data_IF_245592550979
#
_entry.id   IF_245592550979
#
_cell.length_a   1.000
_cell.length_b   1.000
_cell.length_c   1.000
_cell.angle_alpha   90.00
_cell.angle_beta   90.00
_cell.angle_gamma   90.00
#
_symmetry.space_group_name_H-M   'P 1'
#
loop_
_entity.id
_entity.type
_entity.pdbx_description
1 polymer ?
#
# COMPACT_ATOMS: atom_id res chain seq x y z
N UNK A 1 13.84 -18.01 1.93
CA UNK A 1 15.10 -17.71 1.66
C UNK A 1 14.89 -16.51 0.70
N UNK A 2 14.53 -14.87 1.12
CA UNK A 2 14.29 -14.11 0.42
C UNK A 2 15.14 -13.53 -0.72
N UNK A 3 15.06 -13.43 -1.74
CA UNK A 3 16.22 -13.28 -2.57
C UNK A 3 16.22 -11.93 -3.21
N UNK A 4 14.96 -11.00 -2.97
CA UNK A 4 15.22 -9.68 -3.12
C UNK A 4 15.82 -8.53 -2.64
N UNK A 5 16.23 -8.51 -1.28
CA UNK A 5 16.86 -7.63 -0.68
C UNK A 5 18.26 -8.01 0.19
N UNK A 6 19.22 -7.41 -0.58
CA UNK A 6 20.95 -7.76 -0.49
C UNK A 6 21.10 -7.43 1.43
N UNK A 7 21.26 -8.41 1.56
CA UNK A 7 21.83 -8.17 3.55
C UNK A 7 22.56 -7.16 3.51
N UNK A 8 22.38 -6.23 4.52
CA UNK A 8 23.34 -5.45 5.01
C UNK A 8 23.83 -5.88 6.43
N UNK A 9 24.68 -6.47 6.35
CA UNK A 9 25.34 -7.12 8.10
C UNK A 9 25.29 -5.84 8.95
N UNK A 10 24.70 -5.90 9.89
CA UNK A 10 24.42 -4.77 10.77
C UNK A 10 24.92 -5.84 12.22
N UNK A 11 25.96 -6.28 11.81
CA UNK A 11 26.80 -6.82 13.47
C UNK A 11 27.06 -5.30 14.17
N UNK A 12 26.76 -6.11 15.45
CA UNK A 12 26.95 -4.93 16.92
C UNK A 12 26.94 -3.72 16.61
N UNK A 13 26.05 -3.12 18.28
CA UNK A 13 26.90 -2.69 18.69
C UNK A 13 24.96 -1.55 19.69
N UNK A 14 25.08 -2.25 20.88
CA UNK A 14 24.46 -1.43 22.30
C UNK A 14 25.16 -0.05 22.51
N UNK A 15 26.21 0.40 21.71
CA UNK A 15 26.79 1.24 22.04
C UNK A 15 26.71 2.61 21.08
N UNK A 16 25.83 2.90 19.87
CA UNK A 16 25.06 4.17 19.58
C UNK A 16 24.14 4.61 20.08
N UNK A 17 23.62 4.64 21.02
CA UNK A 17 22.86 5.44 21.82
C UNK A 17 23.00 6.91 22.21
N UNK A 18 24.40 6.96 22.50
CA UNK A 18 24.71 8.09 23.13
C UNK A 18 25.86 9.09 22.18
N UNK A 19 25.32 9.06 21.32
CA UNK A 19 25.47 10.15 20.43
C UNK A 19 25.17 11.78 20.86
N UNK A 20 25.70 12.62 21.33
CA UNK A 20 25.26 14.29 21.98
C UNK A 20 24.41 15.17 21.02
N UNK A 21 24.08 14.44 19.71
CA UNK A 21 23.33 15.02 18.47
C UNK A 21 22.37 13.93 18.70
N UNK A 22 21.81 13.09 19.30
CA UNK A 22 20.71 12.36 19.37
C UNK A 22 20.12 13.10 20.90
N UNK A 23 20.60 13.19 22.00
CA UNK A 23 20.36 13.94 23.24
C UNK A 23 19.51 15.76 22.53
N UNK A 24 20.60 16.55 21.52
CA UNK A 24 19.70 17.50 21.04
C UNK A 24 18.49 17.39 20.72
N UNK A 25 18.62 16.37 19.53
CA UNK A 25 16.88 16.29 19.25
C UNK A 25 15.78 15.56 19.79
N UNK A 26 16.38 14.95 21.15
CA UNK A 26 15.09 14.23 21.73
C UNK A 26 14.80 15.70 23.16
N UNK A 27 15.57 16.44 23.33
CA UNK A 27 15.50 17.57 24.43
C UNK A 27 14.08 18.65 23.27
N UNK A 28 14.54 18.48 21.97
CA UNK A 28 13.73 19.21 21.18
C UNK A 28 12.83 18.98 20.55
N UNK A 29 12.03 17.20 20.79
CA UNK A 29 11.53 16.85 20.43
C UNK A 29 10.45 16.77 21.86
N UNK A 30 10.71 16.83 22.98
CA UNK A 30 9.88 16.80 23.81
C UNK A 30 9.76 18.08 24.12
N UNK A 31 10.04 19.33 23.98
CA UNK A 31 9.70 20.29 24.03
C UNK A 31 8.65 20.56 22.59
N UNK A 32 8.63 20.21 21.96
CA UNK A 32 7.98 20.35 20.96
C UNK A 32 6.50 19.51 21.09
N UNK A 33 6.59 18.38 21.40
CA UNK A 33 5.26 17.67 21.29
C UNK A 33 5.25 17.00 22.92
N UNK A 34 5.71 17.50 23.78
CA UNK A 34 5.13 17.38 25.24
C UNK A 34 5.65 15.74 25.32
N UNK A 35 5.99 15.37 26.65
CA UNK A 35 6.39 13.78 27.71
C UNK A 35 5.42 13.15 26.74
N UNK A 36 4.61 13.35 26.93
CA UNK A 36 3.44 12.05 26.35
C UNK A 36 3.73 11.60 25.20
N UNK A 37 3.70 12.29 23.96
CA UNK A 37 4.11 11.76 22.95
C UNK A 37 5.29 11.71 22.79
N UNK A 38 6.46 12.13 23.39
CA UNK A 38 8.15 11.96 23.25
C UNK A 38 8.11 10.23 23.96
N UNK A 39 7.32 9.98 24.89
CA UNK A 39 7.08 8.24 25.44
C UNK A 39 6.24 7.34 24.56
N UNK A 40 5.53 7.47 23.67
CA UNK A 40 4.75 6.80 22.75
C UNK A 40 5.99 6.44 21.58
N UNK A 41 6.45 7.54 21.13
CA UNK A 41 7.55 7.61 19.99
C UNK A 41 8.87 6.95 20.49
N UNK A 42 8.69 7.19 21.60
CA UNK A 42 9.87 5.84 22.47
C UNK A 42 9.54 4.56 22.17
N UNK A 43 8.87 4.21 23.15
CA UNK A 43 8.07 3.18 22.94
C UNK A 43 7.58 1.98 21.84
N UNK A 44 7.13 2.99 20.55
CA UNK A 44 6.97 2.47 19.31
C UNK A 44 8.70 2.30 18.58
N UNK A 45 9.61 3.06 18.85
CA UNK A 45 10.75 2.73 18.25
C UNK A 45 11.43 1.28 19.38
N UNK A 46 10.66 0.93 20.53
CA UNK A 46 11.73 0.02 21.37
C UNK A 46 10.71 -1.47 20.98
N UNK A 47 9.04 -1.31 20.23
CA UNK A 47 8.73 -2.26 20.26
C UNK A 47 8.73 -2.28 18.40
N UNK A 48 9.16 -1.50 17.60
CA UNK A 48 10.18 -1.93 16.39
C UNK A 48 10.91 -2.57 16.29
N UNK A 49 11.88 -2.49 17.10
CA UNK A 49 13.14 -3.20 17.63
C UNK A 49 13.14 -4.74 17.83
N UNK A 50 11.95 -4.72 19.01
CA UNK A 50 11.04 -6.43 18.90
C UNK A 50 10.45 -7.00 17.77
N UNK A 51 9.87 -6.30 16.94
CA UNK A 51 9.22 -7.41 16.23
C UNK A 51 10.32 -7.88 15.19
N UNK A 52 9.81 -9.91 15.43
CA UNK A 52 10.81 -10.37 14.76
C UNK A 52 10.67 -9.59 13.34
N UNK A 53 11.37 -10.03 11.93
CA UNK A 53 11.66 -9.52 11.07
C UNK A 53 9.95 -10.66 10.04
N UNK A 54 9.01 -9.75 10.27
CA UNK A 54 8.27 -10.08 9.38
C UNK A 54 8.45 -10.35 7.91
N UNK A 55 8.49 -11.54 7.35
CA UNK A 55 8.97 -11.46 6.06
C UNK A 55 7.83 -11.97 5.15
N UNK A 56 6.90 -11.41 4.70
CA UNK A 56 6.03 -12.13 3.70
C UNK A 56 6.14 -13.19 2.88
N UNK A 57 5.78 -14.52 3.20
CA UNK A 57 5.96 -15.52 2.20
C UNK A 57 4.54 -15.27 1.59
N UNK A 58 5.82 -15.40 -0.17
CA UNK A 58 4.24 -15.75 -1.14
C UNK A 58 3.36 -16.65 -1.40
N UNK A 59 2.48 -16.83 -1.55
CA UNK A 59 1.10 -18.15 -1.86
C UNK A 59 1.63 -19.36 -2.29
N UNK A 60 1.21 -19.96 -1.94
CA UNK A 60 1.33 -21.45 -2.70
C UNK A 60 0.32 -21.29 -3.50
N UNK A 61 0.59 -22.20 -5.16
CA UNK A 61 -0.48 -21.96 -6.17
C UNK A 61 -1.54 -22.54 -5.38
N UNK A 62 -1.61 -23.78 -4.85
CA UNK A 62 -2.90 -24.41 -4.22
C UNK A 62 -4.01 -22.77 -3.84
N UNK A 63 -3.11 -22.30 -2.40
CA UNK A 63 -3.59 -21.06 -2.00
C UNK A 63 -3.83 -20.04 -2.96
N UNK A 64 -3.63 -19.55 -4.16
CA UNK A 64 -4.11 -18.62 -4.80
C UNK A 64 -5.06 -18.99 -5.63
N UNK A 65 -5.63 -20.49 -6.27
CA UNK A 65 -6.49 -20.95 -6.54
C UNK A 65 -7.42 -21.17 -5.80
N UNK A 66 -7.81 -21.65 -4.32
CA UNK A 66 -8.50 -21.32 -3.22
C UNK A 66 -9.30 -20.13 -3.34
N UNK A 67 -8.20 -19.13 -2.70
CA UNK A 67 -8.34 -17.48 -2.89
C UNK A 67 -9.36 -17.27 -4.17
N UNK A 68 -9.07 -17.63 -5.44
CA UNK A 68 -10.03 -17.44 -6.51
C UNK A 68 -11.13 -17.56 -6.48
N UNK A 69 -10.68 -19.38 -6.34
CA UNK A 69 -12.56 -19.64 -6.69
C UNK A 69 -13.61 -19.36 -4.74
N UNK A 70 -12.98 -19.12 -4.11
CA UNK A 70 -13.26 -18.53 -2.67
C UNK A 70 -14.25 -17.21 -2.84
N UNK A 71 -13.21 -15.79 -3.58
CA UNK A 71 -13.65 -14.90 -3.91
C UNK A 71 -14.68 -14.65 -4.50
N UNK A 72 -15.05 -16.41 -5.84
CA UNK A 72 -15.83 -15.70 -6.46
C UNK A 72 -17.19 -15.63 -6.32
N UNK A 73 -17.60 -16.10 -5.05
CA UNK A 73 -18.46 -15.94 -3.77
C UNK A 73 -19.09 -14.60 -3.53
N UNK A 74 -17.91 -13.66 -3.60
CA UNK A 74 -18.15 -12.49 -2.45
C UNK A 74 -18.40 -11.63 -3.52
N UNK A 75 -19.01 -10.45 -3.01
CA UNK A 75 -20.05 -9.57 -4.19
C UNK A 75 -19.08 -7.95 -4.00
N UNK A 76 -17.96 -7.99 -3.26
CA UNK A 76 -17.46 -6.30 -2.75
C UNK A 76 -16.69 -6.43 -3.40
N UNK A 77 -17.00 -4.89 -4.81
CA UNK A 77 -15.55 -4.26 -5.45
C UNK A 77 -15.28 -3.08 -4.74
N UNK A 78 -13.74 -3.25 -5.23
CA UNK A 78 -12.80 -2.36 -5.09
C UNK A 78 -12.56 -1.43 -6.20
N UNK A 79 -12.33 -0.38 -5.95
CA UNK A 79 -11.68 1.05 -6.75
C UNK A 79 -10.56 1.67 -6.52
N UNK A 80 -9.46 0.84 -6.61
CA UNK A 80 -8.25 1.11 -6.73
C UNK A 80 -7.35 2.58 -6.98
N UNK A 81 -7.27 3.65 -5.97
CA UNK A 81 -6.85 4.67 -6.79
C UNK A 81 -5.61 5.10 -6.31
N UNK A 82 -5.05 5.38 -7.47
CA UNK A 82 -3.45 5.79 -7.90
C UNK A 82 -3.13 7.12 -8.37
N UNK A 83 -2.82 7.94 -7.49
CA UNK A 83 -2.51 9.41 -8.05
C UNK A 83 -0.77 9.25 -8.66
N UNK A 84 -0.79 9.30 -10.04
CA UNK A 84 0.26 9.38 -10.98
C UNK A 84 0.86 10.45 -11.36
N UNK A 85 2.35 10.59 -10.42
CA UNK A 85 3.07 11.72 -11.30
C UNK A 85 4.19 11.39 -11.44
N UNK A 86 5.24 11.66 -12.54
CA UNK A 86 6.25 11.52 -12.96
C UNK A 86 6.89 10.46 -12.46
N UNK A 87 5.95 9.08 -12.36
CA UNK A 87 6.33 8.06 -12.06
C UNK A 87 7.29 7.06 -12.90
N UNK A 88 8.60 6.64 -12.27
CA UNK A 88 9.39 5.62 -13.18
C UNK A 88 8.91 4.89 -13.72
N UNK A 89 9.12 4.21 -14.92
CA UNK A 89 8.34 2.78 -15.60
C UNK A 89 8.84 2.12 -14.83
N UNK A 90 9.73 1.40 -14.14
CA UNK A 90 9.86 0.21 -13.58
C UNK A 90 8.96 0.17 -12.61
N UNK A 91 8.77 1.56 -11.51
CA UNK A 91 8.12 1.17 -10.57
C UNK A 91 6.57 1.20 -10.71
N UNK A 92 6.33 1.48 -11.62
CA UNK A 92 4.98 1.98 -12.72
C UNK A 92 4.47 0.10 -13.19
N UNK A 93 5.16 -0.10 -13.20
CA UNK A 93 4.76 -1.23 -14.36
C UNK A 93 4.75 -1.99 -12.85
N UNK A 94 5.67 -2.54 -11.72
CA UNK A 94 5.34 -3.18 -10.52
C UNK A 94 4.71 -3.32 -10.17
N UNK A 95 3.85 -1.42 -9.62
CA UNK A 95 2.86 -1.87 -9.35
C UNK A 95 1.65 -1.93 -9.79
N UNK A 96 1.32 -1.77 -11.17
CA UNK A 96 0.21 -2.58 -12.03
C UNK A 96 0.01 -3.93 -11.63
N UNK A 97 1.49 -4.60 -12.00
CA UNK A 97 1.52 -5.82 -12.22
C UNK A 97 1.03 -6.76 -10.63
N UNK A 98 1.27 -5.97 -9.85
CA UNK A 98 1.12 -6.46 -8.11
C UNK A 98 -0.54 -6.10 -7.94
N UNK A 99 -1.08 -5.47 -8.31
CA UNK A 99 -2.64 -5.05 -8.47
C UNK A 99 -3.28 -6.21 -9.43
N UNK A 100 -2.88 -6.55 -10.90
CA UNK A 100 -3.18 -7.37 -11.88
C UNK A 100 -3.17 -8.73 -11.46
N UNK A 101 -2.09 -9.25 -10.16
CA UNK A 101 -1.33 -10.53 -9.91
C UNK A 101 -2.60 -11.23 -8.78
N UNK A 102 -3.45 -10.29 -8.23
CA UNK A 102 -4.70 -10.61 -7.03
C UNK A 102 -5.16 -11.50 -7.49
N UNK A 103 -5.33 -12.25 -6.22
CA UNK A 103 -6.00 -13.30 -5.73
C UNK A 103 -7.58 -13.24 -6.19
N UNK A 104 -8.27 -11.72 -5.90
CA UNK A 104 -9.35 -11.02 -5.75
C UNK A 104 -9.38 -10.30 -6.88
N UNK A 105 -10.16 -10.68 -7.89
CA UNK A 105 -10.36 -10.21 -8.99
C UNK A 105 -11.60 -8.88 -9.30
N UNK A 106 -12.40 -9.09 -8.32
CA UNK A 106 -13.74 -8.00 -8.62
C UNK A 106 -12.84 -6.75 -8.02
N UNK A 107 -12.53 -5.75 -8.70
CA UNK A 107 -11.67 -4.64 -8.41
C UNK A 107 -11.64 -3.69 -10.31
N UNK A 108 -11.32 -2.40 -9.86
CA UNK A 108 -11.28 -1.73 -10.85
C UNK A 108 -9.77 -0.91 -10.40
N UNK A 109 -9.14 -0.60 -11.34
CA UNK A 109 -7.33 0.31 -11.05
C UNK A 109 -7.87 1.59 -11.96
N UNK A 110 -8.03 2.90 -11.11
CA UNK A 110 -7.95 4.33 -11.60
C UNK A 110 -6.67 4.92 -11.68
N UNK A 111 -5.95 4.98 -12.71
CA UNK A 111 -4.57 5.59 -12.30
C UNK A 111 -4.94 6.76 -13.25
N UNK A 112 -4.77 7.69 -12.45
CA UNK A 112 -4.76 9.36 -12.02
C UNK A 112 -3.44 10.58 -12.67
N UNK A 113 -3.31 10.19 -13.72
CA UNK A 113 -2.15 10.83 -13.98
C UNK A 113 -1.94 12.58 -14.43
N UNK A 114 -1.24 13.25 -13.52
CA UNK A 114 -0.67 14.58 -13.70
C UNK A 114 0.40 14.62 -13.98
N UNK A 115 1.25 13.62 -14.51
CA UNK A 115 2.91 14.21 -15.18
C UNK A 115 2.57 15.34 -16.24
N UNK A 116 3.93 15.54 -16.14
CA UNK A 116 3.79 16.35 -17.59
C UNK A 116 4.09 15.72 -18.91
N UNK A 117 5.03 14.35 -18.56
CA UNK A 117 5.63 13.30 -19.31
C UNK A 117 4.30 12.87 -20.31
N UNK A 118 4.64 12.23 -21.29
CA UNK A 118 3.95 11.17 -21.43
C UNK A 118 4.18 10.17 -21.53
N UNK A 119 5.16 9.39 -20.31
CA UNK A 119 5.63 8.33 -20.42
C UNK A 119 5.21 7.41 -19.92
N UNK A 120 4.03 7.75 -18.08
CA UNK A 120 3.10 6.96 -17.84
C UNK A 120 1.71 6.60 -18.51
N UNK A 121 1.60 7.45 -19.36
CA UNK A 121 0.47 7.03 -20.15
C UNK A 121 0.67 5.85 -21.28
N UNK A 122 2.09 6.23 -21.95
CA UNK A 122 2.67 5.11 -22.43
C UNK A 122 3.14 3.36 -22.57
N UNK A 123 3.59 3.90 -20.73
CA UNK A 123 3.61 2.73 -19.92
C UNK A 123 1.84 1.72 -19.90
N UNK A 124 0.97 2.39 -19.15
CA UNK A 124 -0.16 2.09 -18.87
C UNK A 124 -0.82 1.37 -20.16
N UNK A 125 -0.82 2.34 -21.30
CA UNK A 125 -1.48 1.51 -22.62
C UNK A 125 -0.91 0.54 -23.38
N UNK A 126 0.62 0.04 -22.46
CA UNK A 126 0.76 -1.31 -23.27
C UNK A 126 -0.01 -2.81 -22.46
N UNK A 127 -0.72 -2.03 -21.28
CA UNK A 127 -1.69 -3.14 -20.79
C UNK A 127 -3.22 -3.18 -21.17
N UNK A 128 -3.45 -4.36 -21.52
CA UNK A 128 -4.47 -4.79 -22.80
C UNK A 128 -5.54 -5.28 -21.32
N UNK A 129 -5.98 -4.57 -19.89
CA UNK A 129 -6.82 -5.17 -19.11
C UNK A 129 -7.75 -4.44 -19.02
N UNK A 130 -9.15 -4.47 -19.37
CA UNK A 130 -10.40 -3.89 -19.04
C UNK A 130 -10.37 -3.35 -17.52
N UNK A 131 -10.09 -3.92 -16.99
CA UNK A 131 -9.57 -3.56 -15.47
C UNK A 131 -9.41 -2.11 -14.66
N UNK A 132 -8.26 -1.34 -16.18
CA UNK A 132 -7.53 -0.56 -15.61
C UNK A 132 -8.17 0.63 -16.48
N UNK A 133 -8.52 1.50 -15.84
CA UNK A 133 -8.56 3.16 -15.67
C UNK A 133 -7.97 4.18 -15.90
N UNK A 134 -7.71 4.44 -16.98
CA UNK A 134 -6.32 5.97 -17.04
C UNK A 134 -7.62 7.04 -17.38
N UNK A 135 -6.75 7.93 -16.63
CA UNK A 135 -7.55 9.26 -16.63
C UNK A 135 -6.36 10.20 -16.60
N UNK A 136 -5.80 11.32 -17.44
CA UNK A 136 -4.93 12.51 -17.48
C UNK A 136 -5.64 13.40 -17.00
N UNK A 137 -5.06 13.77 -15.60
CA UNK A 137 -5.04 15.13 -15.41
C UNK A 137 -4.41 16.47 -15.80
N UNK A 138 -5.41 17.64 -15.83
CA UNK A 138 -4.75 18.56 -16.65
C UNK A 138 -3.74 19.31 -15.90
N UNK A 139 -3.78 19.68 -14.33
CA UNK A 139 -3.18 19.99 -13.28
C UNK A 139 -2.81 19.38 -12.28
N UNK A 140 -1.54 19.11 -11.81
CA UNK A 140 -1.16 18.30 -10.41
C UNK A 140 -1.47 19.53 -9.57
N UNK A 141 -2.55 18.63 -8.66
CA UNK A 141 -2.92 19.35 -7.11
C UNK A 141 -2.43 19.02 -5.95
N UNK A 142 -1.35 17.70 -6.26
CA UNK A 142 -0.74 17.19 -5.43
C UNK A 142 -1.70 15.78 -4.75
N UNK A 143 -1.05 14.94 -4.02
CA UNK A 143 -1.60 13.90 -3.70
C UNK A 143 -2.89 13.69 -3.34
N UNK A 144 -3.62 14.58 -2.53
CA UNK A 144 -5.04 14.31 -2.29
C UNK A 144 -5.80 14.68 -3.05
N UNK A 145 -5.77 16.09 -3.88
CA UNK A 145 -6.53 16.13 -5.18
C UNK A 145 -6.67 15.44 -6.49
N UNK A 146 -5.38 14.72 -6.78
CA UNK A 146 -5.34 13.88 -8.03
C UNK A 146 -5.95 12.32 -7.48
N UNK A 147 -5.88 11.98 -5.81
CA UNK A 147 -6.58 10.95 -5.23
C UNK A 147 -8.08 11.66 -5.55
N UNK A 148 -8.44 12.56 -5.33
CA UNK A 148 -9.74 13.15 -5.23
C UNK A 148 -10.46 13.01 -6.58
N UNK A 149 -9.29 13.53 -7.74
CA UNK A 149 -10.12 13.12 -9.07
C UNK A 149 -10.13 11.39 -9.66
N UNK A 150 -9.31 10.34 -8.88
CA UNK A 150 -9.59 9.60 -9.32
C UNK A 150 -10.48 8.97 -8.89
N UNK A 151 -10.86 9.36 -7.48
CA UNK A 151 -11.88 8.96 -6.63
C UNK A 151 -13.53 9.11 -7.40
N UNK A 152 -13.27 10.34 -8.28
CA UNK A 152 -14.91 10.81 -9.17
C UNK A 152 -15.03 9.70 -9.98
N UNK A 153 -14.19 8.62 -10.67
CA UNK A 153 -14.66 7.44 -11.65
C UNK A 153 -14.96 6.32 -10.83
N UNK A 154 -14.54 6.27 -9.58
CA UNK A 154 -14.63 5.27 -8.62
C UNK A 154 -16.40 4.51 -8.83
N UNK A 155 -15.94 3.30 -8.95
CA UNK A 155 -17.47 2.16 -8.62
C UNK A 155 -17.94 1.40 -8.16
N UNK A 156 -16.65 0.83 -7.21
CA UNK A 156 -16.76 0.03 -6.32
C UNK A 156 -17.12 0.12 -4.91
N UNK A 157 -17.38 -0.81 -4.22
CA UNK A 157 -18.14 -0.32 -2.73
C UNK A 157 -17.41 0.50 -1.97
N UNK A 158 -15.80 -0.32 -2.08
CA UNK A 158 -14.66 0.31 -1.36
C UNK A 158 -13.68 1.23 -2.50
N UNK A 159 -13.16 2.30 -1.74
CA UNK A 159 -12.19 2.78 -2.02
C UNK A 159 -11.04 1.95 -1.72
N UNK A 160 -9.65 2.02 -2.44
CA UNK A 160 -8.27 1.82 -1.92
C UNK A 160 -7.64 2.41 -2.30
N UNK A 161 -6.62 2.65 -1.82
CA UNK A 161 -5.88 3.88 -1.69
C UNK A 161 -4.46 3.06 -1.77
N UNK A 162 -3.57 3.80 -2.80
CA UNK A 162 -2.47 2.89 -3.40
C UNK A 162 -1.74 3.91 -4.00
N UNK A 163 -0.33 4.14 -3.54
CA UNK A 163 1.00 4.72 -3.75
C UNK A 163 1.51 4.65 -5.21
N UNK A 164 1.36 5.22 -6.14
CA UNK A 164 2.58 4.88 -7.48
C UNK A 164 3.11 4.10 -7.57
N UNK A 165 4.20 3.49 -6.75
CA UNK A 165 5.59 3.27 -6.25
C UNK A 165 5.78 1.93 -5.10
N UNK A 166 4.27 1.84 -4.55
CA UNK A 166 4.01 0.39 -3.70
C UNK A 166 3.20 -0.45 -3.91
N UNK A 167 3.58 -1.44 -3.49
CA UNK A 167 3.20 -3.46 -4.07
C UNK A 167 1.98 -3.54 -2.88
N UNK A 168 1.12 -4.31 -3.79
CA UNK A 168 -0.24 -5.10 -2.74
C UNK A 168 0.70 -6.27 -2.81
N UNK A 169 0.83 -7.18 -1.65
CA UNK A 169 0.92 -8.67 -1.58
C UNK A 169 -0.04 -8.99 -2.70
N UNK A 170 -0.13 -10.28 -2.79
CA UNK A 170 -1.02 -11.31 -4.30
C UNK A 170 -2.72 -11.52 -3.43
N UNK A 171 -2.69 -11.03 -1.95
CA UNK A 171 -3.68 -11.73 -1.18
C UNK A 171 -4.56 -10.19 -0.65
N UNK A 172 -4.11 -9.08 -1.12
CA UNK A 172 -4.45 -8.48 -0.04
C UNK A 172 -5.71 -7.64 -0.22
N UNK A 173 -6.05 -7.78 -1.48
CA UNK A 173 -7.22 -7.94 -1.51
C UNK A 173 -8.22 -8.94 -1.37
N UNK A 174 -7.94 -10.15 -1.49
CA UNK A 174 -8.78 -11.18 -1.20
C UNK A 174 -9.26 -10.67 0.73
N UNK A 175 -8.00 -10.61 1.54
CA UNK A 175 -7.80 -10.52 2.79
C UNK A 175 -9.17 -9.79 3.34
N UNK A 176 -9.02 -8.59 2.72
CA UNK A 176 -10.02 -7.06 2.70
C UNK A 176 -11.01 -8.00 2.48
N UNK A 177 -11.31 -8.34 1.36
CA UNK A 177 -12.65 -8.82 1.13
C UNK A 177 -13.57 -9.49 1.64
N UNK A 178 -12.84 -10.96 1.96
CA UNK A 178 -13.15 -11.53 3.18
C UNK A 178 -13.58 -11.08 4.45
N UNK A 179 -13.30 -10.08 5.00
CA UNK A 179 -13.03 -9.40 6.28
C UNK A 179 -14.37 -8.69 6.04
N UNK A 180 -14.54 -7.71 5.27
CA UNK A 180 -15.65 -7.44 4.65
C UNK A 180 -17.00 -8.02 4.37
N UNK A 181 -16.92 -9.32 3.50
CA UNK A 181 -18.10 -10.75 3.84
C UNK A 181 -18.66 -11.07 5.21
N UNK A 182 -16.98 -11.20 6.27
CA UNK A 182 -17.74 -11.76 7.67
C UNK A 182 -18.31 -10.93 8.22
N UNK A 183 -17.87 -9.48 8.01
CA UNK A 183 -18.24 -8.30 8.89
C UNK A 183 -19.98 -8.30 8.47
N UNK A 184 -20.19 -8.51 7.27
CA UNK A 184 -21.84 -8.41 6.76
C UNK A 184 -22.16 -9.95 7.62
N UNK A 185 -21.99 -10.66 7.63
CA UNK A 185 -22.72 -11.79 8.77
C UNK A 185 -22.73 -11.99 9.85
N UNK A 186 -21.78 -10.86 10.50
CA UNK A 186 -22.13 -10.46 11.50
C UNK A 186 -22.87 -9.39 12.16
N UNK A 187 -23.72 -9.19 11.10
CA UNK A 187 -24.49 -7.47 10.94
C UNK A 187 -23.88 -6.23 11.25
N UNK A 188 -22.52 -6.19 10.75
CA UNK A 188 -21.55 -5.25 11.02
C UNK A 188 -20.77 -4.36 10.13
N UNK A 189 -21.61 -3.58 9.43
CA UNK A 189 -20.78 -2.32 8.65
C UNK A 189 -19.40 -1.80 9.00
N UNK A 190 -18.37 -2.13 8.28
CA UNK A 190 -17.25 -1.88 8.35
C UNK A 190 -17.31 -0.81 7.12
N UNK A 191 -16.65 0.70 7.91
CA UNK A 191 -16.25 1.93 7.18
C UNK A 191 -14.69 2.22 6.74
N UNK A 192 -13.80 1.33 7.06
CA UNK A 192 -12.52 1.39 6.92
C UNK A 192 -11.68 0.18 7.72
N UNK A 193 -10.90 -0.09 6.62
CA UNK A 193 -9.92 -1.07 6.74
C UNK A 193 -8.26 -0.64 6.50
N UNK A 194 -7.67 -1.27 7.25
CA UNK A 194 -6.32 -1.21 6.94
C UNK A 194 -5.69 -2.18 7.25
N UNK A 195 -3.88 -2.00 6.68
CA UNK A 195 -3.64 -3.18 6.63
C UNK A 195 -1.58 -2.83 7.67
N UNK A 196 -0.94 -3.26 7.96
CA UNK A 196 0.33 -2.75 8.21
C UNK A 196 1.16 -2.98 7.07
N UNK A 197 2.34 -2.34 7.31
CA UNK A 197 3.14 -2.07 6.15
C UNK A 197 4.55 -2.85 6.05
N UNK A 198 5.12 -3.12 4.90
CA UNK A 198 6.38 -3.66 5.21
C UNK A 198 7.33 -2.60 4.47
N UNK A 199 8.63 -2.21 5.27
CA UNK A 199 9.27 -1.81 4.63
C UNK A 199 10.85 -2.32 4.28
#
# INVERSE_FOLDING_TARGET
MCPLFGHRDRGAGMGKILKLANFRKTIYYLKKNGIKNAFYAARERIDSEKEDSYCYQGLTEEEKERQRKEGESFSVRFSILVPVYETREDLLRAMIESVLTQTYGNFELILADASKSEEPEKVIASYQDKRILYKRIRQNGGISANTNQALMYATGDYAALLDHDDLLTEDALFAMAERIEQAKREDTELQMLYSDEDK
#
